data_IF_511955666099
#
_entry.id   IF_511955666099
#
_cell.length_a   1.000
_cell.length_b   1.000
_cell.length_c   1.000
_cell.angle_alpha   90.00
_cell.angle_beta   90.00
_cell.angle_gamma   90.00
#
_symmetry.space_group_name_H-M   'P 1'
#
loop_
_entity.id
_entity.type
_entity.pdbx_description
1 polymer ?
#
# COMPACT_ATOMS: atom_id res chain seq x y z
N UNK A 1 15.29 8.38 8.17
CA UNK A 1 15.57 8.34 7.02
C UNK A 1 14.76 8.16 5.97
N UNK A 2 14.74 9.01 4.77
CA UNK A 2 13.62 8.95 3.97
C UNK A 2 14.10 8.11 2.77
N UNK A 3 15.86 7.66 2.60
CA UNK A 3 16.50 6.59 1.94
C UNK A 3 15.71 5.36 2.21
N UNK A 4 15.51 5.18 3.70
CA UNK A 4 14.88 3.56 3.56
C UNK A 4 13.36 3.18 3.44
N UNK A 5 12.48 4.19 2.61
CA UNK A 5 11.29 4.42 2.34
C UNK A 5 11.65 3.64 0.87
N UNK A 6 10.34 2.87 0.75
CA UNK A 6 9.83 2.80 -0.93
C UNK A 6 8.31 3.53 -0.95
N UNK A 7 8.42 4.62 -1.95
CA UNK A 7 7.29 5.32 -2.13
C UNK A 7 6.26 4.40 -3.85
N UNK A 8 5.14 4.37 -2.89
CA UNK A 8 4.02 4.44 -4.01
C UNK A 8 3.36 5.22 -4.38
N UNK A 9 3.28 6.01 -5.58
CA UNK A 9 2.45 7.13 -6.00
C UNK A 9 0.99 6.80 -6.17
N UNK A 10 0.21 7.41 -5.78
CA UNK A 10 -1.33 7.47 -6.15
C UNK A 10 -1.91 8.53 -7.68
N UNK A 11 -2.68 8.56 -7.62
CA UNK A 11 -3.34 10.00 -8.68
C UNK A 11 -2.79 11.09 -8.02
N UNK A 12 -2.78 12.12 -9.28
CA UNK A 12 -2.63 13.74 -8.81
C UNK A 12 -4.10 14.36 -8.86
N UNK A 13 -4.50 15.04 -7.73
CA UNK A 13 -5.85 15.74 -7.69
C UNK A 13 -5.67 16.49 -8.45
N UNK A 14 -7.12 17.50 -8.71
CA UNK A 14 -7.39 18.62 -9.20
C UNK A 14 -6.18 20.17 -9.03
N UNK A 15 -5.86 19.88 -7.74
CA UNK A 15 -5.16 20.71 -6.91
C UNK A 15 -3.91 20.82 -7.27
N UNK A 16 -3.30 19.27 -7.98
CA UNK A 16 -1.79 18.94 -8.09
C UNK A 16 -1.50 18.33 -7.26
N UNK A 17 -1.76 18.20 -6.14
CA UNK A 17 -1.37 17.22 -4.80
C UNK A 17 -1.48 15.86 -5.05
N UNK A 18 -0.53 15.13 -4.88
CA UNK A 18 -0.16 13.63 -5.26
C UNK A 18 -0.04 12.98 -3.74
N UNK A 19 -1.11 11.62 -3.54
CA UNK A 19 -1.56 10.83 -2.44
C UNK A 19 -0.28 9.68 -2.75
N UNK A 20 0.70 9.39 -1.55
CA UNK A 20 1.71 8.45 -1.70
C UNK A 20 1.54 7.65 -0.21
N UNK A 21 1.71 6.46 -0.48
CA UNK A 21 2.46 5.54 0.15
C UNK A 21 3.65 4.95 0.53
N UNK A 22 4.07 5.32 1.49
CA UNK A 22 5.12 4.42 2.33
C UNK A 22 5.40 3.22 3.03
N UNK A 23 6.42 2.63 2.71
CA UNK A 23 7.42 1.41 3.49
C UNK A 23 7.77 1.55 3.53
N UNK A 24 8.93 0.61 5.08
CA UNK A 24 10.22 0.04 4.78
C UNK A 24 10.69 -0.58 3.91
N UNK A 25 11.37 -0.07 2.74
CA UNK A 25 12.22 -0.76 1.74
C UNK A 25 12.51 -2.27 1.74
N UNK A 26 12.86 -2.39 3.35
CA UNK A 26 13.45 -3.65 3.92
C UNK A 26 12.02 -4.70 3.91
N UNK A 27 11.00 -4.09 3.98
CA UNK A 27 9.87 -4.93 4.47
C UNK A 27 9.19 -5.44 3.07
N UNK A 28 9.21 -4.03 2.20
CA UNK A 28 8.68 -4.52 0.58
C UNK A 28 9.74 -5.63 -0.03
N UNK A 29 11.04 -5.36 0.17
CA UNK A 29 12.00 -6.32 -0.53
C UNK A 29 12.03 -7.85 -0.07
N UNK A 30 11.52 -7.91 1.45
CA UNK A 30 11.66 -9.33 2.35
C UNK A 30 10.18 -10.04 1.65
N UNK A 31 8.78 -9.06 1.38
CA UNK A 31 7.55 -9.59 1.12
C UNK A 31 7.86 -9.82 -0.73
N UNK A 32 8.17 -9.17 -1.36
CA UNK A 32 8.16 -9.76 -2.50
C UNK A 32 9.10 -11.12 -2.54
N UNK A 33 10.59 -11.49 -1.77
CA UNK A 33 11.48 -12.57 -1.69
C UNK A 33 10.29 -13.40 -1.57
N UNK A 34 9.31 -13.49 -0.49
CA UNK A 34 8.62 -14.43 0.14
C UNK A 34 7.34 -15.18 -0.93
N UNK A 35 6.64 -14.43 -2.16
CA UNK A 35 6.08 -14.64 -3.33
C UNK A 35 7.51 -15.05 -3.92
N UNK A 36 8.54 -14.82 -4.18
CA UNK A 36 9.40 -15.55 -5.21
C UNK A 36 9.57 -17.47 -4.72
N UNK A 37 10.14 -17.00 -3.60
CA UNK A 37 10.00 -18.10 -2.85
C UNK A 37 8.74 -19.12 -3.08
N UNK A 38 7.51 -19.17 -3.01
CA UNK A 38 6.58 -19.61 -3.49
C UNK A 38 6.19 -19.50 -4.96
N UNK A 39 6.95 -19.35 -6.09
CA UNK A 39 6.65 -19.17 -7.02
C UNK A 39 5.52 -17.99 -7.32
N UNK A 40 4.98 -17.51 -6.55
CA UNK A 40 3.79 -16.70 -7.03
C UNK A 40 4.66 -14.92 -7.72
N UNK A 41 3.80 -14.48 -8.44
CA UNK A 41 3.80 -13.28 -9.65
C UNK A 41 2.54 -12.32 -8.70
N UNK A 42 3.17 -11.15 -8.03
CA UNK A 42 1.59 -10.33 -7.33
C UNK A 42 1.66 -9.80 -8.68
N UNK A 43 0.19 -9.65 -9.11
CA UNK A 43 -0.34 -8.33 -9.86
C UNK A 43 0.30 -7.15 -9.60
N UNK A 44 -0.82 -6.80 -8.24
CA UNK A 44 -1.06 -5.76 -7.18
C UNK A 44 -0.35 -5.79 -5.62
N UNK A 45 0.32 -4.86 -5.21
CA UNK A 45 0.45 -5.40 -3.49
C UNK A 45 -0.13 -3.78 -3.42
N UNK A 46 -1.41 -3.75 -2.36
CA UNK A 46 -1.87 -2.81 -1.93
C UNK A 46 -2.22 -2.53 -0.49
N UNK A 47 -2.47 -1.92 0.10
CA UNK A 47 -2.37 -1.63 1.63
C UNK A 47 -3.74 -1.77 1.90
N UNK A 48 -3.93 -2.32 2.94
CA UNK A 48 -5.04 -2.87 3.17
C UNK A 48 -6.24 -1.90 3.36
N UNK A 49 -6.40 -1.22 3.71
CA UNK A 49 -7.11 0.22 3.81
C UNK A 49 -7.66 0.55 2.57
N UNK A 50 -6.85 0.16 1.81
CA UNK A 50 -7.23 0.93 0.16
C UNK A 50 -8.41 -0.35 -0.43
N UNK A 51 -8.47 -1.57 0.12
CA UNK A 51 -9.08 -2.90 -0.27
C UNK A 51 -10.67 -2.82 0.10
N UNK A 52 -11.14 -0.98 1.25
CA UNK A 52 -12.16 -1.47 2.24
C UNK A 52 -12.72 -0.29 1.15
N UNK A 53 -14.45 -0.52 1.28
CA UNK A 53 -15.50 0.23 0.76
C UNK A 53 -15.04 1.82 0.80
N UNK A 54 -15.41 2.12 -0.44
CA UNK A 54 -14.77 3.39 -0.24
C UNK A 54 -16.57 4.32 -0.91
N UNK A 55 -16.85 5.60 0.83
CA UNK A 55 -18.05 5.95 0.41
C UNK A 55 -17.96 7.62 0.73
N UNK A 56 -18.33 8.17 -0.11
CA UNK A 56 -18.21 9.81 0.09
C UNK A 56 -18.67 9.89 1.36
N UNK A 57 -18.45 11.02 2.04
CA UNK A 57 -18.80 11.51 3.58
C UNK A 57 -18.53 10.51 4.35
N UNK A 58 -18.36 9.09 4.22
CA UNK A 58 -18.36 8.45 5.33
C UNK A 58 -16.96 7.41 5.45
N UNK A 59 -16.55 6.96 6.61
CA UNK A 59 -15.28 6.46 6.40
C UNK A 59 -15.16 4.44 6.78
N UNK A 60 -14.65 4.18 5.87
CA UNK A 60 -15.09 2.61 6.39
C UNK A 60 -13.73 2.32 7.12
N UNK A 61 -14.03 1.15 7.84
CA UNK A 61 -13.61 0.76 9.23
C UNK A 61 -13.41 -1.01 9.04
N UNK A 62 -12.26 -1.97 9.39
CA UNK A 62 -12.65 -3.23 9.90
C UNK A 62 -12.01 -3.24 10.99
N UNK A 63 -12.93 -4.27 11.93
CA UNK A 63 -12.11 -4.27 13.13
C UNK A 63 -11.33 -6.02 13.08
N UNK A 64 -10.35 -6.11 13.32
CA UNK A 64 -9.95 -7.57 13.19
C UNK A 64 -9.44 -7.39 14.78
N UNK A 65 -9.77 -8.67 15.11
CA UNK A 65 -8.95 -9.43 16.14
C UNK A 65 -7.48 -9.94 15.87
N UNK A 66 -6.65 -9.69 16.78
CA UNK A 66 -5.03 -10.25 16.72
C UNK A 66 -5.25 -12.06 17.18
#
# INVERSE_FOLDING_TARGET
DVERLHFAMGQRDSDGKLSVVAVERELMNHWQALFAEAELRPHQMLNEGLALPWSEGEWSLLLQED
#
